data_IF_272885175099
#
_entry.id   IF_272885175099
#
_cell.length_a   1.000
_cell.length_b   1.000
_cell.length_c   1.000
_cell.angle_alpha   90.00
_cell.angle_beta   90.00
_cell.angle_gamma   90.00
#
_symmetry.space_group_name_H-M   'P 1'
#
loop_
_entity.id
_entity.type
_entity.pdbx_description
1 polymer ?
#
# COMPACT_ATOMS: atom_id res chain seq x y z
N UNK A 1 -5.57 8.18 -16.67
CA UNK A 1 -4.67 9.45 -16.69
C UNK A 1 -3.23 8.75 -17.25
N UNK A 2 -2.54 8.85 -18.32
CA UNK A 2 -1.34 8.03 -18.67
C UNK A 2 -0.32 8.65 -18.14
N UNK A 3 0.63 8.08 -17.38
CA UNK A 3 1.73 8.20 -16.99
C UNK A 3 2.63 9.71 -17.81
N UNK A 4 3.44 10.16 -17.21
CA UNK A 4 4.00 11.28 -18.01
C UNK A 4 5.62 10.92 -18.72
N UNK A 5 5.54 10.28 -18.02
CA UNK A 5 7.08 9.15 -18.13
C UNK A 5 6.57 7.99 -18.23
N UNK A 6 6.07 7.14 -19.09
CA UNK A 6 6.35 5.50 -19.04
C UNK A 6 7.71 5.18 -18.89
N UNK A 7 8.51 5.54 -19.65
CA UNK A 7 9.66 5.16 -19.67
C UNK A 7 10.54 4.34 -18.71
N UNK A 8 10.50 5.17 -17.46
CA UNK A 8 10.81 5.36 -16.13
C UNK A 8 10.76 3.98 -15.40
N UNK A 9 9.13 3.59 -15.66
CA UNK A 9 8.50 2.83 -14.98
C UNK A 9 9.36 0.89 -14.68
N UNK A 10 10.14 0.31 -16.01
CA UNK A 10 10.77 -0.65 -16.17
C UNK A 10 11.79 -0.04 -14.98
N UNK A 11 12.52 0.65 -14.90
CA UNK A 11 13.70 1.33 -14.40
C UNK A 11 13.36 1.14 -13.09
N UNK A 12 12.04 1.49 -12.25
CA UNK A 12 11.79 1.56 -10.53
C UNK A 12 11.54 0.31 -10.07
N UNK A 13 12.53 0.59 -8.42
CA UNK A 13 12.58 -0.47 -7.89
C UNK A 13 11.43 -0.27 -6.54
N UNK A 14 11.13 -1.43 -6.77
CA UNK A 14 10.02 -1.21 -5.33
C UNK A 14 10.83 -1.39 -4.14
N UNK A 15 10.17 -0.09 -3.41
CA UNK A 15 10.65 0.57 -1.75
C UNK A 15 10.44 -0.23 -0.84
N UNK A 16 10.48 -1.65 -1.08
CA UNK A 16 10.26 -2.60 0.08
C UNK A 16 11.73 -3.38 0.67
N UNK A 17 12.01 -3.33 1.29
CA UNK A 17 13.72 -3.39 1.66
C UNK A 17 13.61 -5.09 2.52
N UNK A 18 12.38 -5.55 2.94
CA UNK A 18 12.57 -6.97 3.34
C UNK A 18 12.29 -8.13 1.99
N UNK A 19 11.75 -7.42 0.87
CA UNK A 19 11.65 -8.01 -0.30
C UNK A 19 12.84 -7.83 -1.50
N UNK A 20 13.31 -6.55 -1.38
CA UNK A 20 13.66 -6.16 -2.56
C UNK A 20 15.03 -5.29 -2.03
N UNK A 21 16.11 -5.88 -1.19
CA UNK A 21 17.32 -4.94 -0.34
C UNK A 21 18.24 -5.21 -1.50
N UNK A 22 18.58 -5.96 -2.41
CA UNK A 22 19.75 -6.12 -2.99
C UNK A 22 19.60 -5.30 -4.56
N UNK A 23 18.28 -5.17 -4.49
CA UNK A 23 17.97 -4.30 -5.90
C UNK A 23 18.53 -3.18 -5.12
N UNK A 24 17.52 -2.28 -3.96
CA UNK A 24 17.86 -1.35 -4.13
C UNK A 24 18.92 -0.79 -3.35
N UNK A 25 19.81 -1.64 -3.12
CA UNK A 25 21.43 -1.12 -2.82
C UNK A 25 22.06 -1.01 -4.61
N UNK A 26 21.97 0.63 -4.53
CA UNK A 26 22.31 1.42 -5.83
C UNK A 26 21.61 1.68 -6.74
N UNK A 27 20.45 1.20 -6.43
CA UNK A 27 19.29 1.75 -7.07
C UNK A 27 19.02 3.28 -7.18
N UNK A 28 18.83 3.76 -8.69
CA UNK A 28 18.65 5.51 -8.47
C UNK A 28 17.52 5.71 -8.68
N UNK A 29 16.14 5.01 -9.07
CA UNK A 29 15.03 5.23 -9.00
C UNK A 29 14.37 3.98 -7.37
N UNK A 30 13.85 4.50 -6.44
CA UNK A 30 12.61 3.82 -5.99
C UNK A 30 11.53 4.03 -5.24
N UNK A 31 10.86 3.56 -5.73
CA UNK A 31 9.08 3.99 -5.90
C UNK A 31 8.91 3.48 -4.16
N UNK A 32 8.64 4.62 -3.46
CA UNK A 32 8.41 4.69 -1.74
C UNK A 32 6.80 3.63 -1.86
N UNK A 33 6.89 2.37 -1.24
CA UNK A 33 5.55 1.41 -1.25
C UNK A 33 4.50 2.12 0.02
N UNK A 34 3.53 1.93 -0.76
CA UNK A 34 2.33 2.37 0.11
C UNK A 34 2.41 1.83 1.66
N UNK A 35 1.58 2.67 2.42
CA UNK A 35 1.28 2.29 4.01
C UNK A 35 0.41 0.72 3.99
N UNK A 36 -0.63 1.01 3.38
CA UNK A 36 -1.42 -0.17 3.54
C UNK A 36 -0.97 -1.27 2.77
N UNK A 37 0.01 -1.05 1.27
CA UNK A 37 0.90 -2.08 0.44
C UNK A 37 1.48 -2.69 1.20
N UNK A 38 2.42 -2.22 1.90
CA UNK A 38 3.66 -2.44 2.59
C UNK A 38 3.07 -3.33 4.04
N UNK A 39 1.79 -3.23 4.84
CA UNK A 39 1.11 -4.09 5.68
C UNK A 39 0.49 -5.14 4.93
N UNK A 40 0.18 -5.61 4.14
CA UNK A 40 -0.20 -6.24 3.32
C UNK A 40 0.23 -7.45 2.91
N UNK A 41 1.42 -6.91 1.99
CA UNK A 41 2.46 -7.65 1.58
C UNK A 41 3.22 -8.49 2.75
N UNK A 42 3.65 -7.63 3.21
CA UNK A 42 4.55 -8.07 5.29
C UNK A 42 3.86 -9.10 5.60
N UNK A 43 2.40 -8.89 5.54
CA UNK A 43 1.74 -9.94 6.62
C UNK A 43 1.40 -11.21 5.45
N UNK A 44 1.45 -11.09 4.02
CA UNK A 44 1.31 -12.28 3.41
C UNK A 44 2.32 -13.36 2.62
N UNK A 45 3.36 -12.44 2.32
CA UNK A 45 4.39 -12.83 1.96
C UNK A 45 5.19 -14.34 2.43
N UNK A 46 5.45 -14.36 3.82
CA UNK A 46 5.94 -15.64 4.55
C UNK A 46 4.99 -16.44 3.69
N UNK A 47 3.30 -16.71 4.02
CA UNK A 47 2.76 -17.59 3.61
C UNK A 47 2.34 -18.03 2.29
N UNK A 48 2.77 -17.03 1.37
CA UNK A 48 2.53 -17.21 -0.02
C UNK A 48 4.21 -17.64 -0.18
N UNK A 49 5.10 -17.58 -0.12
CA UNK A 49 6.45 -18.22 -0.29
C UNK A 49 6.31 -19.49 -0.09
N UNK A 50 5.98 -19.84 0.86
CA UNK A 50 5.77 -21.53 1.75
C UNK A 50 4.68 -22.14 1.02
N UNK A 51 3.83 -21.39 0.35
CA UNK A 51 2.67 -22.30 -0.26
C UNK A 51 2.08 -22.84 0.43
N UNK A 52 1.80 -22.22 2.16
CA UNK A 52 0.75 -22.76 3.19
C UNK A 52 -0.58 -22.02 3.13
N UNK A 53 -0.76 -21.32 1.86
CA UNK A 53 -2.22 -20.49 1.72
C UNK A 53 -2.84 -20.78 0.78
N UNK A 54 -4.08 -20.39 0.34
CA UNK A 54 -4.74 -20.00 -1.53
C UNK A 54 -4.23 -18.56 -1.71
N UNK A 55 -3.75 -18.47 -2.92
CA UNK A 55 -2.86 -17.17 -3.55
C UNK A 55 -4.25 -16.53 -4.40
N UNK A 56 -5.29 -16.82 -3.85
CA UNK A 56 -6.70 -16.44 -4.77
C UNK A 56 -7.50 -15.85 -3.80
N UNK A 57 -8.28 -15.07 -4.17
CA UNK A 57 -9.34 -14.10 -3.15
C UNK A 57 -8.68 -13.73 -1.60
N UNK A 58 -8.06 -13.26 -1.45
CA UNK A 58 -7.37 -13.18 -0.06
C UNK A 58 -7.65 -11.47 0.10
N UNK A 59 -8.82 -11.74 1.15
CA UNK A 59 -9.54 -10.38 1.81
C UNK A 59 -8.57 -10.11 2.63
N UNK A 60 -8.03 -8.26 2.64
CA UNK A 60 -7.18 -7.72 4.11
C UNK A 60 -7.85 -6.32 3.98
N UNK A 61 -8.53 -6.67 5.38
CA UNK A 61 -9.07 -5.70 5.98
C UNK A 61 -8.15 -4.74 6.93
N UNK A 62 -8.17 -3.65 6.65
CA UNK A 62 -7.22 -2.94 7.17
C UNK A 62 -7.86 -2.14 8.40
N UNK A 63 -7.57 -1.57 9.41
CA UNK A 63 -7.42 -0.54 10.44
C UNK A 63 -6.26 0.59 10.74
N UNK A 64 -6.58 1.69 10.17
CA UNK A 64 -5.55 2.94 10.29
C UNK A 64 -6.02 4.06 10.77
N UNK A 65 -5.03 4.81 11.25
CA UNK A 65 -5.19 6.39 11.88
C UNK A 65 -5.19 7.07 10.82
N UNK A 66 -6.51 8.37 10.88
CA UNK A 66 -6.90 9.73 9.97
C UNK A 66 -5.32 10.02 9.35
N UNK A 67 -4.05 9.92 9.67
CA UNK A 67 -3.02 10.65 9.56
C UNK A 67 -2.80 10.04 7.99
N UNK A 68 -3.14 8.99 7.81
CA UNK A 68 -3.15 8.32 6.31
C UNK A 68 -3.91 9.42 5.37
N UNK A 69 -4.48 9.84 5.71
CA UNK A 69 -6.11 10.98 4.89
C UNK A 69 -5.33 11.99 3.85
N UNK A 70 -3.96 12.35 4.68
CA UNK A 70 -2.95 13.22 4.52
C UNK A 70 -3.42 14.70 5.54
N UNK A 71 -2.66 15.87 5.15
CA UNK A 71 -2.51 16.98 5.67
C UNK A 71 -3.83 17.54 5.45
N UNK A 72 -4.29 17.82 4.32
CA UNK A 72 -5.66 18.81 3.70
C UNK A 72 -6.83 18.88 4.70
N UNK A 73 -7.80 19.23 5.40
CA UNK A 73 -8.98 19.32 6.39
C UNK A 73 -9.40 18.57 5.09
N UNK A 74 -10.36 17.67 5.52
CA UNK A 74 -11.79 16.93 4.87
C UNK A 74 -12.81 17.25 6.19
N UNK A 75 -14.61 17.23 5.51
CA UNK A 75 -15.32 17.19 7.04
C UNK A 75 -15.32 15.73 7.39
N UNK A 76 -14.50 14.68 6.80
CA UNK A 76 -14.30 13.44 7.61
C UNK A 76 -13.09 13.48 8.07
N UNK A 77 -12.42 14.04 8.44
CA UNK A 77 -10.78 14.07 8.98
C UNK A 77 -10.31 15.01 9.74
N UNK A 78 -12.27 16.11 10.42
CA UNK A 78 -11.67 16.85 11.99
C UNK A 78 -12.33 16.22 13.37
N UNK A 79 -11.41 16.83 14.23
CA UNK A 79 -11.57 16.09 15.06
C UNK A 79 -12.59 15.72 16.01
N UNK A 80 -13.71 16.55 16.02
CA UNK A 80 -15.28 15.63 16.46
C UNK A 80 -15.44 14.67 15.48
N UNK A 81 -15.12 14.82 13.66
CA UNK A 81 -15.64 13.48 13.06
C UNK A 81 -14.80 12.42 13.45
N UNK A 82 -13.79 12.27 13.86
CA UNK A 82 -12.63 11.33 14.07
C UNK A 82 -12.65 10.14 15.57
N UNK A 83 -12.85 11.59 16.34
CA UNK A 83 -12.54 10.65 18.14
C UNK A 83 -13.85 9.69 18.11
N UNK A 84 -13.29 8.76 18.86
CA UNK A 84 -14.07 7.51 19.36
C UNK A 84 -14.87 7.14 17.80
N UNK A 85 -14.44 7.07 16.79
CA UNK A 85 -15.26 6.39 15.74
C UNK A 85 -13.90 5.88 14.97
N UNK A 86 -14.83 4.78 14.16
CA UNK A 86 -14.41 3.80 12.88
C UNK A 86 -15.18 4.04 11.98
N UNK A 87 -14.86 4.55 10.61
CA UNK A 87 -15.51 5.07 9.83
C UNK A 87 -15.10 4.07 8.01
N UNK A 88 -15.67 3.10 7.99
CA UNK A 88 -15.34 1.94 6.48
C UNK A 88 -14.73 2.93 5.28
N UNK A 89 -13.94 3.03 4.59
CA UNK A 89 -13.66 3.85 3.97
C UNK A 89 -12.84 2.65 2.48
N UNK A 90 -12.41 3.61 1.47
CA UNK A 90 -12.26 2.57 -0.18
C UNK A 90 -12.54 0.92 0.19
N UNK A 91 -13.53 1.00 -0.05
CA UNK A 91 -14.55 -0.49 0.24
C UNK A 91 -14.08 -0.86 -1.22
N UNK A 92 -13.49 -1.96 -1.62
CA UNK A 92 -13.41 -2.51 -3.28
C UNK A 92 -13.38 -1.68 -3.89
N UNK A 93 -12.55 -0.64 -3.76
CA UNK A 93 -11.66 0.54 -4.67
C UNK A 93 -10.46 0.84 -4.56
N UNK A 94 -9.81 0.20 -3.25
CA UNK A 94 -8.35 0.49 -3.02
C UNK A 94 -7.50 -0.11 -4.18
N UNK A 95 -6.79 0.78 -4.65
CA UNK A 95 -6.23 0.18 -6.01
C UNK A 95 -4.56 -0.82 -5.07
N UNK A 96 -5.26 -1.33 -4.60
CA UNK A 96 -3.62 -2.33 -3.99
C UNK A 96 -4.16 -3.55 -5.33
N UNK A 97 -4.75 -3.61 -6.32
CA UNK A 97 -4.28 -5.10 -6.99
C UNK A 97 -4.84 -3.62 -8.98
N UNK A 98 -3.97 -2.82 -9.25
CA UNK A 98 -4.50 -2.33 -10.77
C UNK A 98 -4.25 -3.99 -11.66
N UNK A 99 -5.86 -4.11 -12.40
CA UNK A 99 -5.77 -5.03 -13.28
C UNK A 99 -4.44 -5.18 -14.37
#
# INVERSE_FOLDING_TARGET
MEHSCPEYLADSIYGLPELFRDEIRGGKLIAATGCNAAASILSLAPFLKEQVIESTSIVVNLITGVSGAGKPPKDNTTFCAVDENVTPYGLLTHGIHQK
#
